data_IF_228257088910
#
_entry.id   IF_228257088910
#
_cell.length_a   1.000
_cell.length_b   1.000
_cell.length_c   1.000
_cell.angle_alpha   90.00
_cell.angle_beta   90.00
_cell.angle_gamma   90.00
#
_symmetry.space_group_name_H-M   'P 1'
#
loop_
_entity.id
_entity.type
_entity.pdbx_description
1 polymer ?
#
# COMPACT_ATOMS: atom_id res chain seq x y z
N UNK A 1 4.04 4.05 -16.29
CA UNK A 1 5.07 4.40 -16.11
C UNK A 1 5.17 3.71 -14.52
N UNK A 2 5.89 2.60 -13.96
CA UNK A 2 6.14 2.28 -13.15
C UNK A 2 6.96 3.24 -11.58
N UNK A 3 6.02 3.55 -10.62
CA UNK A 3 6.31 4.32 -9.87
C UNK A 3 8.50 4.33 -9.06
N UNK A 4 8.65 3.20 -9.02
CA UNK A 4 9.99 3.02 -8.74
C UNK A 4 10.69 3.92 -10.07
N UNK A 5 10.82 3.56 -12.14
CA UNK A 5 11.19 4.92 -12.49
C UNK A 5 10.94 5.74 -12.28
N UNK A 6 9.63 6.81 -11.86
CA UNK A 6 9.52 7.88 -11.21
C UNK A 6 10.36 8.57 -10.39
N UNK A 7 10.39 7.80 -9.59
CA UNK A 7 11.50 8.16 -8.07
C UNK A 7 13.05 8.25 -8.21
N UNK A 8 13.15 7.35 -9.28
CA UNK A 8 14.81 7.15 -9.72
C UNK A 8 15.16 8.62 -10.68
N UNK A 9 14.08 8.74 -11.56
CA UNK A 9 14.14 10.23 -12.23
C UNK A 9 14.09 11.59 -11.19
N UNK A 10 13.04 11.67 -10.34
CA UNK A 10 12.92 12.68 -9.32
C UNK A 10 14.25 12.87 -8.70
N UNK A 11 14.75 11.97 -8.21
CA UNK A 11 16.14 11.71 -7.62
C UNK A 11 17.36 12.23 -8.26
N UNK A 12 17.32 11.36 -9.60
CA UNK A 12 18.59 12.11 -10.87
C UNK A 12 18.48 13.33 -11.13
N UNK A 13 17.43 13.99 -10.99
CA UNK A 13 17.26 15.46 -11.61
C UNK A 13 17.48 16.28 -10.53
N UNK A 14 17.08 15.81 -9.03
CA UNK A 14 17.61 16.53 -7.76
C UNK A 14 19.17 16.83 -7.95
N UNK A 15 19.69 15.57 -7.71
CA UNK A 15 21.23 15.34 -7.71
C UNK A 15 21.68 16.08 -9.22
N UNK A 16 21.73 16.57 -10.13
CA UNK A 16 21.75 17.45 -11.05
C UNK A 16 21.85 18.39 -11.02
N UNK A 17 20.73 18.88 -10.50
CA UNK A 17 20.38 20.64 -9.49
C UNK A 17 21.21 20.87 -8.60
N UNK A 18 21.41 19.94 -7.61
CA UNK A 18 22.54 20.42 -6.94
C UNK A 18 23.96 20.01 -7.45
N UNK A 19 24.39 19.62 -8.51
CA UNK A 19 25.62 19.85 -8.84
C UNK A 19 25.93 20.80 -9.54
N UNK A 20 24.90 21.78 -9.91
CA UNK A 20 24.84 23.17 -10.70
C UNK A 20 24.71 24.17 -9.78
N UNK A 21 24.88 23.64 -8.83
CA UNK A 21 24.60 24.58 -7.84
C UNK A 21 23.08 25.33 -7.03
N UNK A 22 22.01 24.58 -7.57
CA UNK A 22 20.72 25.27 -7.36
C UNK A 22 20.36 24.50 -5.99
N UNK A 23 20.26 25.37 -5.30
CA UNK A 23 19.43 25.01 -4.06
C UNK A 23 18.00 24.17 -4.17
N UNK A 24 17.81 23.55 -3.66
CA UNK A 24 16.56 22.52 -3.71
C UNK A 24 15.30 23.87 -2.67
N UNK A 25 16.07 24.23 -2.62
CA UNK A 25 14.93 25.53 -1.57
C UNK A 25 14.37 26.53 -2.27
N UNK A 26 15.38 26.73 -3.86
CA UNK A 26 15.00 27.85 -4.62
C UNK A 26 14.23 27.15 -5.68
N UNK A 27 14.05 26.16 -5.85
CA UNK A 27 13.78 25.68 -6.93
C UNK A 27 12.57 24.67 -6.65
N UNK A 28 11.94 23.88 -5.10
CA UNK A 28 10.89 23.28 -4.51
C UNK A 28 9.92 23.80 -4.93
N UNK A 29 9.54 25.64 -5.43
CA UNK A 29 8.30 25.84 -5.43
C UNK A 29 7.13 25.29 -6.98
N UNK A 30 8.46 25.52 -7.53
CA UNK A 30 8.49 24.92 -9.10
C UNK A 30 8.71 23.94 -9.39
N UNK A 31 9.55 22.86 -8.95
CA UNK A 31 9.37 21.43 -9.10
C UNK A 31 8.10 20.71 -8.01
N UNK A 32 7.62 21.08 -7.35
CA UNK A 32 6.57 20.80 -6.72
C UNK A 32 5.65 20.57 -7.53
N UNK A 33 4.73 21.39 -8.21
CA UNK A 33 3.81 20.42 -9.10
C UNK A 33 3.89 20.05 -10.15
N UNK A 34 4.85 19.75 -10.75
CA UNK A 34 5.81 18.94 -11.58
C UNK A 34 5.61 17.70 -11.17
N UNK A 35 6.51 17.12 -9.86
CA UNK A 35 6.61 15.90 -9.09
C UNK A 35 5.30 15.83 -8.67
N UNK A 36 4.23 16.63 -8.17
CA UNK A 36 2.90 16.00 -8.06
C UNK A 36 2.22 15.73 -9.25
N UNK A 37 2.46 16.27 -10.16
CA UNK A 37 1.58 16.23 -12.18
C UNK A 37 1.97 14.54 -12.49
N UNK A 38 3.01 14.00 -11.55
CA UNK A 38 3.90 12.87 -12.52
C UNK A 38 3.40 11.73 -11.49
N UNK A 39 2.91 11.85 -10.31
CA UNK A 39 2.73 10.75 -9.57
C UNK A 39 1.02 10.53 -9.44
N UNK A 40 0.49 8.96 -9.85
CA UNK A 40 -0.47 8.84 -9.85
C UNK A 40 -1.51 9.37 -8.46
N UNK A 41 -3.01 9.40 -8.96
CA UNK A 41 -3.75 10.60 -7.94
C UNK A 41 -3.79 9.74 -6.79
N UNK A 42 -3.82 8.45 -6.22
CA UNK A 42 -4.08 7.66 -5.03
C UNK A 42 -3.22 7.97 -3.79
N UNK A 43 -2.13 8.24 -4.39
CA UNK A 43 -0.79 8.59 -3.46
C UNK A 43 -0.78 9.78 -3.55
N UNK A 44 -1.25 10.80 -4.55
CA UNK A 44 -1.02 11.96 -4.07
C UNK A 44 -2.19 12.59 -3.11
N UNK A 45 -3.37 11.48 -3.09
CA UNK A 45 -4.39 12.18 -2.41
C UNK A 45 -4.11 11.24 -0.61
N UNK A 46 -3.56 10.15 -0.94
CA UNK A 46 -2.59 10.05 0.81
C UNK A 46 -1.35 10.65 1.27
N UNK A 47 -0.79 11.61 0.21
CA UNK A 47 -0.05 12.47 0.35
C UNK A 47 -0.70 13.67 1.04
N UNK A 48 -1.87 14.05 0.91
CA UNK A 48 -2.26 15.57 0.45
C UNK A 48 -3.20 15.29 2.08
N UNK A 49 -3.69 14.00 2.14
CA UNK A 49 -3.73 13.96 3.86
C UNK A 49 -3.08 13.86 5.36
N UNK A 50 -2.20 13.59 4.70
CA UNK A 50 -0.85 13.32 5.30
C UNK A 50 -0.31 15.11 5.55
N UNK A 51 -0.67 15.92 4.67
CA UNK A 51 -0.42 17.18 4.60
C UNK A 51 -1.30 18.69 5.04
N UNK A 52 -2.03 17.91 5.26
CA UNK A 52 -3.29 19.19 5.26
C UNK A 52 -3.34 20.00 7.03
N UNK A 53 -2.15 19.56 7.29
CA UNK A 53 -2.13 20.36 8.97
C UNK A 53 -0.79 21.21 8.94
N UNK A 54 0.24 21.18 8.04
CA UNK A 54 1.76 21.45 8.39
C UNK A 54 1.87 22.91 7.55
N UNK A 55 1.98 24.06 7.65
CA UNK A 55 2.59 25.26 7.34
C UNK A 55 4.04 24.68 6.79
N UNK A 56 4.78 23.58 5.99
CA UNK A 56 5.97 24.00 6.28
C UNK A 56 6.50 24.23 4.30
N UNK A 57 7.69 24.74 4.95
CA UNK A 57 8.28 25.19 3.68
C UNK A 57 7.69 24.64 2.56
N UNK A 58 8.06 24.98 1.08
CA UNK A 58 8.07 23.96 0.42
C UNK A 58 9.12 22.85 -0.07
N UNK A 59 10.73 23.23 0.49
CA UNK A 59 11.56 22.39 0.38
C UNK A 59 11.22 20.99 1.83
N UNK A 60 10.41 21.43 2.48
CA UNK A 60 10.12 20.15 3.58
C UNK A 60 9.21 19.32 2.38
N UNK A 61 8.23 20.37 2.04
CA UNK A 61 7.17 19.14 1.30
C UNK A 61 7.03 19.08 0.80
N UNK A 62 8.32 18.66 -0.51
CA UNK A 62 9.33 17.83 -1.28
C UNK A 62 9.92 17.08 -0.80
N UNK A 63 10.24 16.89 -0.23
CA UNK A 63 11.25 15.96 0.64
C UNK A 63 10.27 14.92 1.49
N UNK A 64 9.11 15.53 2.19
CA UNK A 64 8.32 14.81 2.39
C UNK A 64 7.52 13.79 1.17
N UNK A 65 7.00 14.31 0.22
CA UNK A 65 6.40 13.74 -0.55
C UNK A 65 7.61 12.55 -1.33
N UNK A 66 9.51 13.11 -1.31
CA UNK A 66 9.61 12.24 -1.93
C UNK A 66 10.06 10.65 -0.91
N UNK A 67 10.18 11.15 0.46
CA UNK A 67 10.29 10.31 1.43
C UNK A 67 9.10 8.85 1.01
N UNK A 68 7.68 9.89 1.15
CA UNK A 68 6.57 8.65 0.72
C UNK A 68 6.29 7.94 -0.57
N UNK A 69 6.96 8.43 -1.82
CA UNK A 69 7.62 7.70 -2.91
C UNK A 69 8.03 6.79 -2.98
N UNK A 70 9.01 6.49 -1.87
CA UNK A 70 10.36 5.56 -1.40
C UNK A 70 9.74 4.43 -0.77
N UNK A 71 8.64 5.26 0.34
CA UNK A 71 8.09 4.43 1.20
C UNK A 71 7.27 3.20 0.05
N UNK A 72 6.29 4.26 -0.41
CA UNK A 72 5.43 3.17 -1.83
C UNK A 72 6.11 2.18 -2.29
N UNK A 73 7.02 2.64 -3.14
CA UNK A 73 8.31 1.76 -3.78
C UNK A 73 8.95 0.61 -3.18
N UNK A 74 9.11 0.67 -1.69
CA UNK A 74 9.53 -0.35 -0.65
C UNK A 74 8.36 -0.85 -0.58
N UNK A 75 7.40 -0.62 -0.40
CA UNK A 75 6.30 -1.38 -0.07
C UNK A 75 5.92 -2.24 -1.07
N UNK A 76 5.67 -1.93 -2.11
CA UNK A 76 5.78 -2.81 -3.51
C UNK A 76 6.47 -3.99 -3.84
N UNK A 77 7.84 -3.30 -3.53
CA UNK A 77 8.81 -4.51 -3.44
C UNK A 77 8.65 -5.09 -2.51
N UNK A 78 8.36 -4.98 -1.30
CA UNK A 78 7.91 -6.14 -0.10
C UNK A 78 7.01 -7.03 -0.57
N UNK A 79 6.05 -6.44 -1.02
CA UNK A 79 4.55 -7.46 -1.55
C UNK A 79 4.78 -8.10 -2.09
N UNK A 80 5.83 -7.50 -3.64
CA UNK A 80 6.00 -8.63 -4.44
C UNK A 80 7.16 -9.73 -4.29
N UNK A 81 8.08 -9.61 -2.79
CA UNK A 81 9.01 -10.37 -2.64
C UNK A 81 8.11 -11.28 -1.47
N UNK A 82 7.28 -11.08 -1.11
CA UNK A 82 6.19 -12.09 0.13
C UNK A 82 5.76 -12.92 -1.07
N UNK A 83 4.80 -11.81 -2.25
CA UNK A 83 3.83 -13.10 -3.19
C UNK A 83 4.70 -14.51 -3.93
N UNK A 84 6.16 -13.80 -4.30
CA UNK A 84 7.12 -14.51 -5.01
C UNK A 84 7.12 -15.80 -4.33
N UNK A 85 8.16 -15.90 -2.98
CA UNK A 85 8.10 -16.30 -1.94
C UNK A 85 6.60 -17.40 -1.48
N UNK A 86 5.79 -17.37 -1.87
CA UNK A 86 4.53 -18.16 -1.42
C UNK A 86 4.12 -18.86 -2.96
N UNK A 87 4.40 -18.46 -4.09
CA UNK A 87 4.09 -19.23 -5.34
C UNK A 87 2.80 -18.06 -6.13
N UNK A 88 2.73 -17.27 -5.24
CA UNK A 88 1.38 -16.20 -5.72
C UNK A 88 2.02 -14.97 -7.16
N UNK A 89 2.49 -15.90 -8.14
CA UNK A 89 3.25 -14.79 -9.19
C UNK A 89 1.72 -14.32 -9.95
N UNK A 90 1.57 -13.23 -9.77
CA UNK A 90 0.37 -12.36 -10.08
C UNK A 90 1.00 -11.90 -11.78
N UNK A 91 0.54 -12.90 -12.78
CA UNK A 91 1.19 -13.43 -14.26
C UNK A 91 0.52 -12.18 -15.15
N UNK A 92 1.25 -11.20 -15.28
CA UNK A 92 0.89 -10.04 -16.34
C UNK A 92 1.78 -10.56 -17.35
N UNK A 93 1.53 -11.97 -17.91
CA UNK A 93 1.66 -12.16 -19.71
C UNK A 93 1.01 -13.88 -19.39
N UNK A 94 0.51 -14.20 -20.85
CA UNK A 94 0.32 -15.74 -21.59
C UNK A 94 1.34 -16.43 -20.98
N UNK A 95 0.72 -18.00 -20.29
CA UNK A 95 1.65 -18.88 -20.18
C UNK A 95 2.52 -19.29 -21.64
N UNK A 96 3.83 -19.17 -21.67
CA UNK A 96 4.18 -20.05 -22.54
C UNK A 96 4.84 -21.42 -22.09
N UNK A 97 4.29 -22.58 -21.97
CA UNK A 97 4.25 -24.26 -21.94
C UNK A 97 5.64 -24.28 -22.54
N UNK A 98 6.22 -24.14 -21.72
CA UNK A 98 7.54 -25.51 -22.20
C UNK A 98 7.18 -26.56 -21.87
N UNK A 99 6.75 -27.79 -22.93
CA UNK A 99 6.64 -29.03 -23.24
C UNK A 99 8.41 -29.40 -22.72
N UNK A 100 8.15 -30.53 -21.76
CA UNK A 100 9.06 -31.48 -21.68
C UNK A 100 8.33 -32.32 -20.51
N UNK A 101 8.51 -33.51 -21.48
CA UNK A 101 7.66 -35.60 -21.06
C UNK A 101 7.40 -35.92 -19.92
N UNK A 102 6.62 -36.67 -19.67
CA UNK A 102 6.02 -37.66 -18.96
C UNK A 102 6.86 -38.68 -17.72
N UNK A 103 6.03 -39.00 -16.98
CA UNK A 103 5.33 -40.27 -16.93
C UNK A 103 4.21 -40.21 -15.49
N UNK A 104 2.76 -40.96 -16.87
CA UNK A 104 1.72 -41.76 -15.71
C UNK A 104 1.45 -42.00 -14.53
N UNK A 105 0.12 -41.21 -14.63
CA UNK A 105 -1.03 -42.18 -14.15
C UNK A 105 -1.42 -41.98 -12.17
N UNK A 106 -2.75 -41.43 -11.93
CA UNK A 106 -3.44 -41.31 -11.38
C UNK A 106 -3.65 -40.81 -9.95
N UNK A 107 -4.41 -39.63 -9.66
CA UNK A 107 -6.26 -39.65 -9.99
C UNK A 107 -6.82 -38.47 -9.85
N UNK A 108 -7.36 -38.31 -10.35
CA UNK A 108 -8.93 -37.00 -10.74
C UNK A 108 -9.59 -37.57 -9.63
N UNK A 109 -10.54 -36.52 -9.52
CA UNK A 109 -10.22 -35.10 -9.06
C UNK A 109 -12.01 -34.89 -7.98
N UNK A 110 -11.23 -34.03 -7.26
CA UNK A 110 -11.99 -32.97 -5.96
C UNK A 110 -12.19 -31.98 -5.61
N UNK A 111 -12.94 -30.58 -6.78
CA UNK A 111 -13.28 -29.40 -6.21
C UNK A 111 -12.83 -28.70 -5.54
N UNK A 112 -12.17 -27.67 -6.29
CA UNK A 112 -12.02 -26.01 -5.78
C UNK A 112 -12.93 -24.94 -6.12
N UNK A 113 -14.22 -25.16 -5.35
CA UNK A 113 -15.44 -24.30 -6.01
C UNK A 113 -14.62 -22.89 -5.29
N UNK A 114 -15.15 -22.42 -6.21
CA UNK A 114 -15.06 -20.77 -5.77
C UNK A 114 -16.39 -19.87 -5.50
N UNK A 115 -17.02 -20.06 -4.14
CA UNK A 115 -17.76 -19.09 -3.65
C UNK A 115 -17.33 -17.97 -2.77
N UNK A 116 -17.59 -16.96 -3.40
CA UNK A 116 -18.01 -15.94 -2.71
C UNK A 116 -18.96 -16.15 -1.61
N UNK A 117 -18.65 -16.06 -0.45
CA UNK A 117 -19.51 -16.04 0.57
C UNK A 117 -19.01 -15.32 1.82
N UNK A 118 -19.07 -13.66 2.24
CA UNK A 118 -18.89 -13.54 3.22
C UNK A 118 -20.24 -13.70 4.31
N UNK A 119 -20.17 -14.79 4.98
CA UNK A 119 -20.70 -15.32 6.31
C UNK A 119 -19.87 -15.24 7.17
N UNK A 120 -19.62 -13.48 7.98
CA UNK A 120 -19.77 -13.48 9.07
C UNK A 120 -20.65 -14.42 9.90
N UNK A 121 -20.27 -15.75 10.63
CA UNK A 121 -21.09 -15.99 11.22
C UNK A 121 -21.07 -15.49 12.85
N UNK A 122 -21.37 -14.31 12.88
CA UNK A 122 -21.73 -13.79 14.07
C UNK A 122 -22.68 -15.00 14.62
N UNK A 123 -21.67 -15.35 15.79
CA UNK A 123 -22.28 -16.46 16.76
C UNK A 123 -23.03 -15.18 17.70
N UNK A 124 -24.57 -15.10 18.08
CA UNK A 124 -24.97 -14.75 19.00
C UNK A 124 -25.19 -15.98 19.74
N UNK A 125 -24.19 -16.63 20.79
CA UNK A 125 -24.36 -17.76 21.55
C UNK A 125 -23.59 -17.99 22.67
N UNK A 126 -23.24 -16.91 23.17
CA UNK A 126 -23.08 -16.83 25.10
C UNK A 126 -23.55 -15.74 26.03
N UNK A 127 -24.79 -16.08 25.81
CA UNK A 127 -25.98 -15.93 26.95
C UNK A 127 -26.32 -17.00 28.09
N UNK A 128 -25.61 -17.04 28.84
CA UNK A 128 -25.63 -18.20 29.56
C UNK A 128 -26.43 -17.53 30.71
N UNK A 129 -27.95 -16.84 31.02
CA UNK A 129 -28.53 -16.24 32.23
C UNK A 129 -28.39 -17.17 33.23
N UNK A 130 -27.44 -16.19 34.01
CA UNK A 130 -27.58 -16.67 35.58
C UNK A 130 -28.02 -15.17 36.33
N UNK A 131 -29.44 -15.73 36.96
CA UNK A 131 -30.33 -14.75 37.81
C UNK A 131 -29.19 -14.60 39.15
N UNK A 132 -28.63 -13.63 39.17
CA UNK A 132 -28.44 -13.45 40.18
C UNK A 132 -28.89 -11.80 41.24
N UNK A 133 -29.64 -11.52 41.96
CA UNK A 133 -29.92 -10.15 42.70
C UNK A 133 -29.11 -9.36 43.20
N UNK A 134 -28.56 -8.29 43.30
CA UNK A 134 -27.56 -7.54 43.96
C UNK A 134 -27.30 -6.52 43.88
N UNK A 135 -27.98 -5.13 44.23
CA UNK A 135 -27.61 -4.17 44.42
C UNK A 135 -27.11 -3.28 43.46
N UNK A 136 -28.02 -1.88 43.17
CA UNK A 136 -27.88 -0.80 41.94
C UNK A 136 -26.48 -0.25 42.78
N UNK A 137 -25.54 -0.09 41.55
CA UNK A 137 -24.50 1.40 41.13
C UNK A 137 -23.46 1.46 40.26
N UNK A 138 -24.32 1.32 39.07
CA UNK A 138 -23.96 1.76 38.39
C UNK A 138 -23.43 3.13 37.72
N UNK A 139 -22.14 3.94 38.58
CA UNK A 139 -22.07 5.56 38.25
C UNK A 139 -21.25 5.16 36.89
N UNK A 140 -22.44 5.31 35.41
CA UNK A 140 -21.51 5.33 34.13
C UNK A 140 -22.08 7.17 34.25
N UNK A 141 -20.90 8.01 34.61
CA UNK A 141 -21.42 9.34 34.27
C UNK A 141 -20.86 9.79 32.75
N UNK A 142 -21.70 10.32 31.94
CA UNK A 142 -21.32 10.83 30.49
C UNK A 142 -20.58 12.39 31.47
N UNK A 143 -19.93 12.41 30.42
CA UNK A 143 -19.37 13.72 30.08
C UNK A 143 -18.38 13.37 28.48
#
# INVERSE_FOLDING_TARGET
MALSVLYDKVQSHLRNLSILGVTVDSCAPILMPLVSSCIPAKILRTWERKGKGAKSSSKVMLENLLELLKYEVEGDQKIAMALDGFGFTVSHSPRVEQNKGKTNNRDKPKNCQETIQREVSTAPELLTTVKDQSTKNCIFYSF
#
